data_IF_603362510965
#
_entry.id   IF_603362510965
#
_cell.length_a   1.000
_cell.length_b   1.000
_cell.length_c   1.000
_cell.angle_alpha   90.00
_cell.angle_beta   90.00
_cell.angle_gamma   90.00
#
_symmetry.space_group_name_H-M   'P 1'
#
loop_
_entity.id
_entity.type
_entity.pdbx_description
1 polymer ?
#
# COMPACT_ATOMS: atom_id res chain seq x y z
N UNK A 1 -12.17 -26.48 24.10
CA UNK A 1 -10.92 -26.10 23.18
C UNK A 1 -11.08 -25.31 21.92
N UNK A 2 -11.72 -24.01 22.35
CA UNK A 2 -11.41 -23.41 21.10
C UNK A 2 -10.06 -22.98 20.52
N UNK A 3 -10.01 -23.30 19.51
CA UNK A 3 -8.75 -23.75 18.67
C UNK A 3 -8.85 -22.23 17.71
N UNK A 4 -8.26 -21.05 18.14
CA UNK A 4 -8.23 -19.70 17.71
C UNK A 4 -7.85 -19.87 16.21
N UNK A 5 -8.34 -19.50 15.12
CA UNK A 5 -7.93 -19.43 13.40
C UNK A 5 -7.18 -18.39 13.84
N UNK A 6 -5.51 -18.09 13.24
CA UNK A 6 -4.86 -17.64 12.89
C UNK A 6 -5.33 -17.07 11.94
N UNK A 7 -5.30 -15.35 11.74
CA UNK A 7 -6.06 -14.44 11.32
C UNK A 7 -5.14 -13.93 9.76
N UNK A 8 -5.30 -14.44 8.89
CA UNK A 8 -4.48 -14.10 7.62
C UNK A 8 -4.61 -12.18 7.21
N UNK A 9 -3.68 -11.53 7.65
CA UNK A 9 -3.66 -9.75 7.50
C UNK A 9 -3.17 -9.68 5.82
N UNK A 10 -3.96 -9.81 5.09
CA UNK A 10 -3.92 -8.99 3.61
C UNK A 10 -3.88 -7.67 3.56
N UNK A 11 -2.54 -7.00 3.00
CA UNK A 11 -2.30 -5.82 2.57
C UNK A 11 -2.61 -5.25 1.80
N UNK A 12 -3.36 -3.74 1.04
CA UNK A 12 -3.28 -3.45 -0.16
C UNK A 12 -3.02 -2.42 -0.09
N UNK A 13 -2.34 -1.69 -1.11
CA UNK A 13 -1.42 -0.54 -1.06
C UNK A 13 -2.46 0.55 -1.57
N UNK A 14 -2.51 1.83 -0.63
CA UNK A 14 -3.13 2.89 -0.76
C UNK A 14 -3.12 4.16 -0.74
N UNK A 15 -1.97 4.83 -1.52
CA UNK A 15 -1.18 6.31 -1.31
C UNK A 15 -1.71 7.72 -2.27
N UNK A 16 -1.68 8.73 -1.63
CA UNK A 16 -2.81 9.49 -2.29
C UNK A 16 -1.92 10.97 -2.95
N UNK A 17 -2.01 10.84 -4.59
CA UNK A 17 -1.72 12.44 -5.12
C UNK A 17 -2.42 12.69 -6.44
N UNK A 18 -3.39 13.68 -6.19
CA UNK A 18 -3.97 13.87 -7.24
C UNK A 18 -3.19 14.88 -7.84
N UNK A 19 -3.86 14.83 -9.38
CA UNK A 19 -3.35 15.79 -10.49
C UNK A 19 -4.47 16.30 -11.11
N UNK A 20 -4.72 17.39 -11.45
CA UNK A 20 -5.31 18.09 -12.00
C UNK A 20 -5.07 18.04 -13.25
N UNK A 21 -6.01 18.15 -14.65
CA UNK A 21 -4.94 18.77 -15.88
C UNK A 21 -4.84 19.88 -16.40
N UNK A 22 -2.91 19.94 -16.22
CA UNK A 22 -3.02 22.12 -16.45
C UNK A 22 -2.28 22.02 -14.81
N UNK A 23 -2.27 21.08 -14.00
CA UNK A 23 -1.22 21.52 -12.54
C UNK A 23 -0.38 19.90 -12.68
N UNK A 24 0.99 20.15 -12.49
CA UNK A 24 1.66 18.98 -12.32
C UNK A 24 2.11 19.22 -10.56
N UNK A 25 1.61 18.87 -9.84
CA UNK A 25 1.62 18.38 -8.73
C UNK A 25 0.97 17.42 -7.57
N UNK A 26 1.09 17.61 -6.20
CA UNK A 26 -0.04 16.67 -5.52
C UNK A 26 -0.63 17.20 -4.50
N UNK A 27 -1.70 16.94 -4.70
CA UNK A 27 -3.04 17.31 -3.79
C UNK A 27 -3.26 16.84 -2.38
N UNK A 28 -3.13 16.83 -1.06
CA UNK A 28 -3.82 16.73 0.09
C UNK A 28 -4.84 16.78 0.43
N UNK A 29 -5.63 15.67 0.29
CA UNK A 29 -7.28 16.25 0.27
C UNK A 29 -7.47 15.09 1.57
N UNK A 30 -8.24 15.71 2.52
CA UNK A 30 -8.40 14.97 3.84
C UNK A 30 -10.27 14.23 3.45
N UNK A 31 -10.78 14.22 2.70
CA UNK A 31 -11.91 13.88 2.09
C UNK A 31 -12.13 12.17 1.57
N UNK A 32 -10.88 11.67 1.37
CA UNK A 32 -10.31 10.66 0.79
C UNK A 32 -10.03 9.52 1.91
N UNK A 33 -10.24 8.52 1.95
CA UNK A 33 -9.18 7.42 2.89
C UNK A 33 -8.56 6.93 2.33
N UNK A 34 -8.96 7.05 0.89
CA UNK A 34 -7.63 6.02 0.12
C UNK A 34 -7.49 7.29 -0.80
N UNK A 35 -6.13 7.15 -1.80
CA UNK A 35 -4.79 7.55 -2.41
C UNK A 35 -4.50 7.05 -3.46
N UNK A 36 -4.76 8.09 -4.50
CA UNK A 36 -4.63 7.82 -5.65
C UNK A 36 -3.61 8.26 -6.48
N UNK A 37 -2.66 6.92 -7.44
CA UNK A 37 -1.41 8.10 -8.03
C UNK A 37 -2.12 7.87 -9.39
N UNK A 38 -1.05 8.38 -9.92
CA UNK A 38 -1.36 8.17 -11.26
C UNK A 38 -0.23 6.49 -12.05
N UNK A 39 -1.06 6.15 -13.16
CA UNK A 39 -0.94 4.64 -13.44
C UNK A 39 0.46 4.00 -13.22
N UNK A 40 1.02 5.21 -14.03
CA UNK A 40 2.79 5.12 -13.98
C UNK A 40 3.09 5.11 -12.54
N UNK A 41 2.90 5.70 -12.24
CA UNK A 41 3.68 6.06 -11.05
C UNK A 41 3.30 4.62 -9.60
N UNK A 42 1.65 4.25 -9.77
CA UNK A 42 1.32 3.65 -8.74
C UNK A 42 2.05 2.10 -9.14
N UNK A 43 1.99 1.66 -10.70
CA UNK A 43 3.10 0.49 -10.98
C UNK A 43 4.49 0.50 -10.56
N UNK A 44 4.64 1.59 -10.61
CA UNK A 44 6.56 1.76 -10.17
C UNK A 44 6.27 1.71 -8.68
N UNK A 45 5.75 2.01 -8.21
CA UNK A 45 5.42 1.70 -6.31
C UNK A 45 5.26 0.84 -5.99
N UNK A 46 4.04 -0.15 -6.68
CA UNK A 46 3.38 -1.43 -6.16
C UNK A 46 4.72 -2.01 -6.88
N UNK A 47 5.52 -2.16 -7.50
CA UNK A 47 6.32 -3.08 -8.14
C UNK A 47 8.17 -3.17 -6.80
N UNK A 48 8.31 -1.58 -7.01
CA UNK A 48 9.37 -1.39 -6.09
C UNK A 48 8.94 -2.28 -4.49
N UNK A 49 7.52 -2.32 -3.86
CA UNK A 49 7.42 -3.05 -2.69
C UNK A 49 7.83 -4.28 -3.20
N UNK A 50 7.06 -4.97 -4.15
CA UNK A 50 6.88 -6.80 -4.36
C UNK A 50 8.38 -7.12 -4.14
N UNK A 51 9.68 -6.13 -4.63
CA UNK A 51 10.84 -6.44 -4.63
C UNK A 51 11.73 -6.74 -3.61
N UNK A 52 11.50 -6.00 -2.31
CA UNK A 52 11.54 -5.31 -1.22
C UNK A 52 10.73 -6.21 -0.31
N UNK A 53 9.76 -6.95 -0.55
CA UNK A 53 9.26 -7.66 0.75
C UNK A 53 9.99 -8.79 0.99
N UNK A 54 10.17 -9.09 2.12
CA UNK A 54 11.12 -10.51 2.50
C UNK A 54 10.15 -11.89 2.09
N UNK A 55 11.13 -12.95 2.36
CA UNK A 55 10.32 -14.46 1.78
C UNK A 55 9.51 -14.71 2.60
N UNK A 56 9.25 -14.37 4.12
CA UNK A 56 8.23 -14.94 4.60
C UNK A 56 6.58 -13.90 4.14
N UNK A 57 6.36 -13.56 3.48
CA UNK A 57 5.51 -12.60 2.69
C UNK A 57 5.18 -13.26 1.02
N UNK A 58 4.12 -13.85 1.21
CA UNK A 58 3.69 -13.98 -0.02
C UNK A 58 2.75 -13.46 -0.94
N UNK A 59 3.18 -12.84 -2.22
CA UNK A 59 2.08 -12.40 -3.54
C UNK A 59 0.96 -13.23 -3.60
N UNK A 60 -0.52 -12.50 -3.19
CA UNK A 60 -1.49 -13.56 -4.15
C UNK A 60 -2.54 -11.94 -4.59
N UNK A 61 -2.99 -13.09 -5.74
CA UNK A 61 -4.47 -12.19 -6.49
C UNK A 61 -5.37 -12.05 -5.99
N UNK A 62 -6.09 -11.25 -5.81
CA UNK A 62 -7.56 -11.21 -4.98
C UNK A 62 -8.60 -10.33 -5.86
N UNK A 63 -9.22 -10.49 -6.39
CA UNK A 63 -10.49 -10.06 -7.40
C UNK A 63 -9.60 -8.65 -8.41
N UNK A 64 -8.17 -9.21 -8.55
CA UNK A 64 -7.47 -8.87 -9.47
C UNK A 64 -6.51 -7.90 -9.07
N UNK A 65 -6.69 -7.18 -7.97
CA UNK A 65 -5.64 -6.69 -7.18
C UNK A 65 -4.77 -7.72 -6.63
N UNK A 66 -3.13 -6.83 -6.63
CA UNK A 66 -1.95 -7.50 -6.07
C UNK A 66 -2.13 -7.23 -4.55
N UNK A 67 -2.00 -8.36 -3.92
CA UNK A 67 -2.28 -8.44 -2.40
C UNK A 67 -1.04 -9.09 -1.40
N UNK A 68 -1.15 -9.24 -0.62
CA UNK A 68 0.29 -9.87 0.09
C UNK A 68 -0.63 -10.65 1.03
N UNK A 69 0.04 -11.92 1.36
CA UNK A 69 -0.34 -12.48 2.52
C UNK A 69 0.75 -13.00 3.49
N UNK A 70 1.24 -12.63 4.53
CA UNK A 70 1.86 -12.91 5.50
C UNK A 70 1.16 -13.39 6.99
N UNK A 71 1.55 -14.19 7.81
CA UNK A 71 1.38 -14.35 9.50
C UNK A 71 2.45 -13.51 10.15
N UNK A 72 2.71 -12.76 9.61
CA UNK A 72 3.58 -11.75 9.99
C UNK A 72 3.21 -10.49 10.39
N UNK A 73 3.61 -9.35 11.43
CA UNK A 73 3.11 -7.80 11.45
C UNK A 73 3.35 -7.67 10.02
N UNK A 74 2.38 -6.22 9.40
CA UNK A 74 2.93 -5.30 8.47
C UNK A 74 4.09 -4.70 8.62
N UNK A 75 4.77 -4.57 9.79
CA UNK A 75 5.80 -3.97 9.55
C UNK A 75 6.90 -4.65 9.12
N UNK A 76 6.72 -5.29 8.24
CA UNK A 76 8.06 -6.00 7.89
C UNK A 76 8.28 -6.00 6.27
N UNK A 77 7.16 -5.13 6.47
CA UNK A 77 7.42 -4.30 4.68
C UNK A 77 8.35 -3.05 4.85
N UNK A 78 8.24 -2.50 3.57
CA UNK A 78 9.80 -1.32 3.41
C UNK A 78 8.97 -0.32 4.06
N UNK A 79 9.91 0.75 4.94
CA UNK A 79 9.48 2.08 4.49
C UNK A 79 9.56 2.90 3.04
N UNK A 80 8.65 3.78 3.02
CA UNK A 80 8.19 4.20 1.65
C UNK A 80 8.22 6.03 2.08
N UNK A 81 8.77 6.49 0.57
CA UNK A 81 8.81 7.92 0.45
C UNK A 81 8.36 8.52 -0.61
N UNK A 82 7.50 9.80 -0.35
CA UNK A 82 7.22 10.43 -2.08
C UNK A 82 8.13 11.68 -1.66
N UNK A 83 9.24 11.77 -2.63
CA UNK A 83 10.24 12.99 -2.71
C UNK A 83 9.60 14.46 -3.24
N UNK A 84 9.44 15.17 -2.82
CA UNK A 84 9.06 16.18 -3.51
C UNK A 84 10.14 17.52 -3.73
N UNK A 85 9.90 18.73 -4.00
CA UNK A 85 10.96 19.78 -4.77
C UNK A 85 11.62 20.33 -3.43
N UNK A 86 12.40 21.08 -3.44
CA UNK A 86 13.32 21.49 -2.06
C UNK A 86 13.66 20.75 -1.08
N UNK A 87 13.51 19.08 -1.47
CA UNK A 87 14.25 18.22 -0.29
C UNK A 87 12.88 18.13 0.64
N UNK A 88 11.52 18.60 0.51
CA UNK A 88 10.64 17.60 1.28
C UNK A 88 10.23 16.33 1.01
N UNK A 89 10.06 15.50 2.11
CA UNK A 89 9.66 14.54 1.72
C UNK A 89 8.14 13.83 2.60
N UNK A 90 7.23 13.06 2.13
CA UNK A 90 6.42 12.01 2.64
C UNK A 90 7.23 10.46 2.96
N UNK A 91 7.14 10.66 4.15
CA UNK A 91 8.13 9.17 4.34
C UNK A 91 6.50 8.33 5.47
N UNK A 92 6.62 7.27 4.42
CA UNK A 92 4.94 6.45 5.15
C UNK A 92 5.58 4.80 5.19
N UNK A 93 4.87 4.57 6.66
CA UNK A 93 5.56 3.80 7.72
C UNK A 93 4.23 2.50 6.25
N UNK A 94 4.62 1.31 7.21
CA UNK A 94 4.01 0.17 6.19
C UNK A 94 2.16 0.48 6.03
N UNK A 95 1.75 0.65 7.53
CA UNK A 95 0.36 0.80 7.95
C UNK A 95 0.07 1.92 7.46
N UNK A 96 0.70 3.03 7.07
CA UNK A 96 0.09 4.54 5.93
C UNK A 96 -0.16 4.11 4.89
N UNK A 97 0.23 2.95 4.40
CA UNK A 97 0.23 2.98 2.85
C UNK A 97 -0.23 1.33 2.48
N UNK A 98 -0.39 0.17 3.74
CA UNK A 98 -0.92 -0.91 3.43
C UNK A 98 -2.12 -0.93 3.94
N UNK A 99 -3.51 -1.43 3.14
CA UNK A 99 -4.44 -1.78 4.55
C UNK A 99 -4.74 -3.34 4.81
N UNK A 100 -5.12 -3.71 6.15
CA UNK A 100 -5.59 -4.93 6.56
C UNK A 100 -6.61 -5.35 5.85
N UNK A 101 -7.07 -6.44 5.22
CA UNK A 101 -8.13 -6.95 5.01
C UNK A 101 -8.16 -8.22 5.08
N UNK A 102 -9.22 -8.70 5.32
CA UNK A 102 -9.40 -10.34 4.89
C UNK A 102 -9.99 -10.95 3.43
N UNK A 103 -9.33 -11.62 2.85
CA UNK A 103 -9.68 -12.35 1.47
C UNK A 103 -11.04 -12.12 1.28
N UNK A 104 -12.25 -12.38 2.24
CA UNK A 104 -13.19 -12.00 2.13
C UNK A 104 -14.14 -10.68 1.64
N UNK A 105 -13.57 -9.66 2.53
CA UNK A 105 -14.04 -8.52 2.47
C UNK A 105 -12.82 -7.62 1.90
N UNK A 106 -11.95 -7.38 0.99
CA UNK A 106 -11.82 -6.12 0.18
C UNK A 106 -12.61 -6.05 -0.59
N UNK A 107 -12.96 -4.90 -0.72
CA UNK A 107 -13.94 -4.18 -1.50
C UNK A 107 -13.84 -4.36 -2.62
#
# INVERSE_FOLDING_TARGET
MEGDASEEEVAEFTGAVAIEEGKIGTVIDSGTTLAYLPEEAYNQFDDAIAAAIPSSVHIVTLKGNRCYSTTNSVAVFPQASFNFADGASLVLRPQDYLIKGNAVNLY
#
